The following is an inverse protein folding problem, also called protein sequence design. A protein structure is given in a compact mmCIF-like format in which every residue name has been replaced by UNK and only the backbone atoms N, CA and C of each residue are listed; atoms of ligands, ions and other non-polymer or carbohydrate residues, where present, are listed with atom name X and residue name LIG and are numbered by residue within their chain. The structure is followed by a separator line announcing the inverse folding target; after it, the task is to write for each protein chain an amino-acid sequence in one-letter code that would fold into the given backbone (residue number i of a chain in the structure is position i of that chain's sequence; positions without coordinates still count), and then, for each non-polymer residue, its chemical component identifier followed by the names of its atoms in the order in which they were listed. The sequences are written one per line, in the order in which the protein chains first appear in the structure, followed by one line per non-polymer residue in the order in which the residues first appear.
data_IF_190334274807
#
_entry.id   IF_190334274807
#
_cell.length_a   1.000
_cell.length_b   1.000
_cell.length_c   1.000
_cell.angle_alpha   90.00
_cell.angle_beta   90.00
_cell.angle_gamma   90.00
#
_symmetry.space_group_name_H-M   'P 1'
#
loop_
_entity.id
_entity.type
_entity.pdbx_description
1 polymer ?
#
# COMPACT_ATOMS: atom_id res chain seq x y z
N UNK A 1 7.62 -13.96 14.18
CA UNK A 1 8.39 -13.51 15.24
C UNK A 1 8.73 -11.96 15.37
N UNK A 2 8.91 -11.44 14.41
CA UNK A 2 9.50 -9.72 13.78
C UNK A 2 8.34 -9.56 14.21
N UNK A 3 7.20 -9.52 13.11
CA UNK A 3 5.86 -8.71 13.21
C UNK A 3 5.46 -8.81 14.43
N UNK A 4 5.68 -9.84 15.62
CA UNK A 4 5.42 -9.49 16.99
C UNK A 4 5.92 -8.25 17.75
N UNK A 5 7.16 -8.28 17.97
CA UNK A 5 8.39 -7.23 17.80
C UNK A 5 8.13 -6.31 17.29
N UNK A 6 7.89 -6.13 16.00
CA UNK A 6 7.76 -4.99 15.82
C UNK A 6 5.97 -4.04 15.89
N UNK A 7 5.06 -4.97 16.50
CA UNK A 7 3.61 -4.57 16.66
C UNK A 7 3.93 -3.74 18.38
N UNK A 8 5.13 -4.43 19.04
CA UNK A 8 5.34 -3.62 20.51
C UNK A 8 6.28 -3.01 20.62
N UNK A 9 7.24 -2.36 19.46
CA UNK A 9 7.96 -1.05 18.94
C UNK A 9 9.19 -1.73 19.74
N UNK A 10 9.49 -3.67 19.72
CA UNK A 10 10.57 -3.12 19.86
C UNK A 10 11.49 -3.52 18.50
N UNK A 11 11.75 -2.22 17.87
CA UNK A 11 12.71 -2.34 16.70
C UNK A 11 13.78 -2.56 16.38
N UNK A 12 14.81 -2.17 18.01
CA UNK A 12 16.56 -3.07 17.94
C UNK A 12 15.88 -4.42 18.21
N UNK A 13 15.10 -5.38 19.13
CA UNK A 13 15.11 -6.55 19.39
C UNK A 13 14.82 -7.57 18.17
N UNK A 14 13.46 -6.71 17.01
CA UNK A 14 13.50 -6.93 15.68
C UNK A 14 14.23 -7.54 14.60
N UNK A 15 14.89 -5.98 15.17
CA UNK A 15 16.77 -6.09 14.27
C UNK A 15 17.41 -7.27 14.21
N UNK A 16 17.63 -7.93 15.61
CA UNK A 16 18.60 -8.67 16.14
C UNK A 16 18.26 -9.91 16.03
N UNK A 17 16.98 -10.28 15.68
CA UNK A 17 16.54 -11.27 15.30
C UNK A 17 16.53 -11.67 13.97
N UNK A 18 16.29 -10.79 13.14
CA UNK A 18 16.65 -10.63 11.67
C UNK A 18 18.21 -11.11 11.29
N UNK A 19 19.17 -10.58 12.24
CA UNK A 19 20.23 -10.92 11.70
C UNK A 19 20.88 -11.87 11.99
N UNK A 20 20.21 -12.74 13.57
CA UNK A 20 20.30 -14.12 13.54
C UNK A 20 19.67 -14.70 12.96
N UNK A 21 18.44 -14.27 12.03
CA UNK A 21 17.97 -15.14 11.25
C UNK A 21 19.24 -15.48 9.89
N UNK A 22 19.58 -14.82 9.51
CA UNK A 22 20.51 -14.06 8.29
C UNK A 22 22.02 -14.77 8.40
N UNK A 23 22.69 -14.42 9.72
CA UNK A 23 23.28 -15.50 10.22
C UNK A 23 23.68 -16.90 10.06
N UNK A 24 22.09 -17.56 10.15
CA UNK A 24 22.03 -18.84 10.45
C UNK A 24 21.38 -19.32 8.90
N UNK A 25 21.21 -18.68 7.73
CA UNK A 25 21.10 -19.20 6.24
C UNK A 25 22.66 -19.35 6.24
N UNK A 26 23.04 -20.52 5.90
CA UNK A 26 24.57 -21.05 5.74
C UNK A 26 24.40 -20.36 4.31
N UNK A 27 26.08 -20.14 3.59
CA UNK A 27 26.53 -20.19 2.07
C UNK A 27 26.27 -20.69 0.88
N UNK A 28 25.91 -22.15 1.76
CA UNK A 28 25.14 -23.22 0.96
C UNK A 28 23.94 -23.61 0.84
N UNK A 29 23.40 -22.70 1.06
CA UNK A 29 21.77 -23.53 1.38
C UNK A 29 21.18 -22.76 0.07
N UNK A 30 21.09 -23.19 -1.08
CA UNK A 30 20.33 -22.97 -2.16
C UNK A 30 19.60 -23.25 -2.74
N UNK A 31 18.50 -23.79 -1.22
CA UNK A 31 17.21 -23.96 -1.72
C UNK A 31 16.33 -22.74 -1.75
N UNK A 32 15.11 -23.20 -2.66
CA UNK A 32 14.82 -21.92 -2.90
C UNK A 32 13.84 -21.16 -1.99
N UNK A 33 13.39 -22.20 -0.86
CA UNK A 33 13.11 -21.92 0.04
C UNK A 33 13.80 -21.17 0.92
N UNK A 34 14.99 -21.36 1.01
CA UNK A 34 15.92 -20.56 2.03
C UNK A 34 16.25 -19.16 1.45
N UNK A 35 16.08 -19.57 0.11
CA UNK A 35 16.34 -17.77 -0.92
C UNK A 35 15.06 -16.95 -0.28
N UNK A 36 14.03 -17.63 -0.49
CA UNK A 36 12.65 -16.84 -0.20
C UNK A 36 12.76 -16.74 1.19
N UNK A 37 12.96 -17.17 2.25
CA UNK A 37 13.16 -16.66 3.98
C UNK A 37 14.47 -15.70 3.76
N UNK A 38 15.35 -16.00 3.23
CA UNK A 38 16.41 -14.67 3.55
C UNK A 38 16.04 -13.63 2.94
N UNK A 39 15.33 -13.70 1.63
CA UNK A 39 15.25 -12.34 0.79
C UNK A 39 13.60 -11.76 2.25
N UNK A 40 12.95 -12.14 2.45
CA UNK A 40 11.93 -11.96 3.54
C UNK A 40 12.49 -10.92 4.72
N UNK A 41 13.91 -12.17 5.46
CA UNK A 41 14.53 -11.19 6.25
C UNK A 41 15.13 -10.15 5.70
N UNK A 42 15.46 -9.86 4.43
CA UNK A 42 16.13 -8.69 4.22
C UNK A 42 15.39 -7.54 4.01
N UNK A 43 13.90 -7.91 3.67
CA UNK A 43 13.07 -6.88 3.76
C UNK A 43 12.45 -6.14 5.06
N UNK A 44 12.68 -7.28 5.73
CA UNK A 44 12.32 -6.95 7.32
C UNK A 44 13.24 -5.90 8.06
N UNK A 45 14.28 -6.66 7.73
CA UNK A 45 15.73 -6.18 8.20
C UNK A 45 15.69 -4.34 7.56
N UNK A 46 15.10 -4.35 6.32
CA UNK A 46 15.56 -3.05 5.44
C UNK A 46 14.67 -2.24 6.18
N UNK A 47 13.26 -2.39 6.70
CA UNK A 47 12.47 -1.48 7.37
C UNK A 47 12.79 -1.41 8.43
N UNK A 48 13.26 -2.43 9.74
CA UNK A 48 13.67 -2.04 11.03
C UNK A 48 14.60 -1.05 10.82
N UNK A 49 15.72 -0.91 9.95
CA UNK A 49 16.50 -0.08 9.67
C UNK A 49 16.50 1.26 9.50
N UNK A 50 15.56 1.32 8.48
CA UNK A 50 14.72 2.54 8.53
C UNK A 50 14.12 3.60 9.81
N UNK A 51 13.44 2.50 10.60
CA UNK A 51 12.56 3.02 11.29
C UNK A 51 13.27 3.05 12.64
N UNK A 52 15.17 2.67 12.29
CA UNK A 52 16.12 3.62 13.78
C UNK A 52 17.00 4.38 13.18
N UNK A 53 16.51 4.57 12.00
CA UNK A 53 17.83 5.80 11.46
C UNK A 53 18.85 5.16 10.84
N UNK A 54 19.16 4.24 10.34
CA UNK A 54 20.51 2.78 10.41
C UNK A 54 20.18 3.17 8.98
N UNK A 55 21.20 3.31 8.30
CA UNK A 55 21.74 3.26 6.78
C UNK A 55 21.11 1.83 6.07
N UNK A 56 20.61 2.14 5.19
CA UNK A 56 20.48 0.47 4.31
C UNK A 56 21.60 0.14 3.66
N UNK A 57 21.97 -1.40 3.81
CA UNK A 57 23.20 -1.82 2.93
C UNK A 57 23.17 -2.44 1.89
N UNK A 58 24.07 -2.96 0.83
CA UNK A 58 23.68 -3.61 -0.51
C UNK A 58 22.42 -4.76 -0.54
N UNK A 59 22.41 -5.01 0.61
CA UNK A 59 21.60 -6.59 0.26
C UNK A 59 20.42 -6.20 0.59
N UNK A 60 19.62 -5.12 1.51
CA UNK A 60 18.68 -4.68 2.00
C UNK A 60 18.24 -3.66 0.79
N UNK A 61 19.27 -3.26 -0.07
CA UNK A 61 18.15 -2.39 -1.19
C UNK A 61 18.36 -3.29 -2.19
N UNK A 62 19.16 -4.06 -2.18
CA UNK A 62 18.98 -5.71 -3.08
C UNK A 62 17.47 -5.95 -3.47
N UNK A 63 17.14 -6.43 -2.05
CA UNK A 63 15.78 -7.33 -1.69
C UNK A 63 14.59 -6.35 -1.81
N UNK A 64 14.89 -4.73 -1.87
CA UNK A 64 13.51 -4.28 -1.90
C UNK A 64 13.56 -3.89 -3.59
N UNK A 65 14.79 -3.58 -4.29
CA UNK A 65 14.53 -3.46 -5.58
C UNK A 65 13.84 -5.00 -6.20
N UNK A 66 14.62 -5.90 -5.96
CA UNK A 66 13.72 -7.39 -6.08
C UNK A 66 12.53 -7.38 -6.20
N UNK A 67 11.85 -7.41 -5.17
CA UNK A 67 10.39 -7.22 -4.57
C UNK A 67 9.56 -6.31 -5.29
N UNK A 68 10.12 -4.92 -6.04
CA UNK A 68 9.66 -3.87 -6.65
C UNK A 68 9.50 -4.33 -7.79
N UNK A 69 10.35 -4.73 -8.29
CA UNK A 69 10.73 -4.92 -10.14
C UNK A 69 9.47 -6.07 -10.16
N UNK A 70 9.50 -7.40 -9.43
CA UNK A 70 8.70 -7.98 -9.19
C UNK A 70 7.30 -8.02 -9.40
N UNK A 71 6.90 -6.80 -8.44
CA UNK A 71 5.92 -5.74 -8.26
C UNK A 71 5.21 -5.40 -10.02
N UNK A 72 6.04 -4.32 -10.10
CA UNK A 72 6.05 -3.95 -11.53
C UNK A 72 6.21 -4.86 -12.94
N UNK A 73 6.89 -6.08 -12.59
CA UNK A 73 6.30 -6.55 -14.31
C UNK A 73 5.03 -7.75 -14.29
N UNK A 74 4.63 -8.43 -12.96
CA UNK A 74 3.12 -8.45 -12.46
C UNK A 74 2.55 -7.29 -12.74
N UNK A 75 2.73 -6.42 -12.44
CA UNK A 75 1.82 -5.20 -13.25
C UNK A 75 1.59 -4.87 -14.52
N UNK A 76 2.74 -5.25 -15.07
CA UNK A 76 2.75 -4.85 -16.68
C UNK A 76 2.22 -6.23 -17.03
N UNK A 77 2.32 -7.34 -16.96
CA UNK A 77 1.40 -8.33 -17.20
C UNK A 77 0.04 -8.56 -17.11
N UNK A 78 -0.52 -8.15 -15.94
CA UNK A 78 -1.56 -7.70 -15.88
C UNK A 78 -2.46 -6.36 -16.78
N UNK A 79 -1.44 -5.25 -17.61
CA UNK A 79 -1.82 -4.36 -18.25
C UNK A 79 -2.00 -5.31 -19.62
N UNK A 80 -0.71 -5.29 -20.04
CA UNK A 80 -0.76 -6.06 -21.25
C UNK A 80 -2.14 -7.54 -21.36
N UNK A 81 -2.71 -8.25 -20.75
CA UNK A 81 -3.42 -8.85 -20.36
C UNK A 81 -4.99 -7.99 -20.82
N UNK A 82 -5.20 -7.00 -19.84
CA UNK A 82 -6.46 -6.33 -20.08
C UNK A 82 -6.46 -5.24 -21.23
N UNK A 83 -5.49 -5.11 -22.28
CA UNK A 83 -5.00 -4.34 -23.45
C UNK A 83 -5.28 -5.56 -24.66
N UNK A 84 -5.46 -6.50 -24.72
CA UNK A 84 -5.42 -7.56 -25.58
C UNK A 84 -7.09 -8.34 -25.53
N UNK A 85 -7.97 -7.37 -24.92
CA UNK A 85 -9.39 -8.18 -24.46
C UNK A 85 -10.03 -9.14 -25.73
N UNK A 86 -10.58 -10.39 -25.42
CA UNK A 86 -11.39 -11.45 -24.87
C UNK A 86 -12.84 -10.92 -24.88
N UNK A 87 -13.75 -11.34 -25.41
CA UNK A 87 -15.08 -11.29 -24.67
C UNK A 87 -15.11 -12.76 -23.80
N UNK A 88 -15.12 -12.73 -22.60
CA UNK A 88 -14.81 -13.79 -21.33
C UNK A 88 -16.06 -13.86 -20.89
N UNK A 89 -16.92 -15.36 -21.01
CA UNK A 89 -17.20 -16.07 -20.16
C UNK A 89 -16.32 -16.39 -18.92
N UNK A 90 -16.43 -16.02 -17.90
CA UNK A 90 -15.98 -16.38 -16.63
C UNK A 90 -15.44 -17.68 -16.41
N UNK A 91 -14.25 -18.24 -16.14
CA UNK A 91 -14.07 -19.23 -15.69
C UNK A 91 -14.42 -18.82 -13.98
N UNK A 92 -15.13 -19.76 -13.09
CA UNK A 92 -14.93 -19.82 -11.85
C UNK A 92 -13.80 -19.53 -10.88
N UNK A 93 -12.76 -19.71 -11.54
CA UNK A 93 -11.60 -19.80 -10.85
C UNK A 93 -10.47 -18.79 -11.09
N UNK A 94 -10.95 -17.42 -11.13
CA UNK A 94 -9.78 -15.91 -11.27
C UNK A 94 -9.14 -15.45 -9.98
N UNK A 95 -7.62 -15.74 -10.52
CA UNK A 95 -6.98 -15.31 -8.85
C UNK A 95 -7.48 -13.75 -8.85
N UNK A 96 -8.08 -14.08 -7.18
CA UNK A 96 -8.46 -13.20 -6.54
C UNK A 96 -7.51 -11.73 -6.54
N UNK A 97 -8.33 -10.50 -7.44
CA UNK A 97 -7.36 -9.38 -6.97
C UNK A 97 -7.72 -8.26 -5.97
N UNK A 98 -6.79 -7.87 -5.46
CA UNK A 98 -7.04 -6.95 -4.25
C UNK A 98 -7.32 -5.22 -5.01
N UNK A 99 -8.46 -4.25 -4.65
CA UNK A 99 -8.49 -3.12 -4.85
C UNK A 99 -7.94 -2.26 -3.90
N UNK A 100 -7.22 -1.29 -4.23
CA UNK A 100 -6.44 -0.13 -3.40
C UNK A 100 -6.88 1.08 -3.84
N UNK A 101 -7.08 1.83 -2.59
CA UNK A 101 -8.11 3.20 -2.56
C UNK A 101 -7.06 4.19 -2.05
N UNK A 102 -6.26 4.56 -2.50
CA UNK A 102 -5.23 5.79 -1.74
C UNK A 102 -6.20 6.91 -1.47
N UNK A 103 -6.13 7.20 -0.08
CA UNK A 103 -6.38 8.46 0.61
C UNK A 103 -5.78 9.49 1.11
N UNK A 104 -5.51 10.27 0.67
CA UNK A 104 -5.18 11.76 1.73
C UNK A 104 -6.36 11.43 2.91
N UNK A 105 -5.53 12.31 4.17
CA UNK A 105 -5.66 12.31 5.50
C UNK A 105 -6.85 14.02 5.29
N UNK A 106 -8.03 13.89 6.24
CA UNK A 106 -8.26 15.28 5.57
C UNK A 106 -7.49 16.54 5.90
N UNK A 107 -6.43 16.56 6.76
CA UNK A 107 -5.54 17.58 7.18
C UNK A 107 -4.84 17.69 6.27
N UNK A 108 -3.98 16.79 5.78
CA UNK A 108 -3.15 16.88 4.35
C UNK A 108 -3.95 17.15 3.60
N UNK A 109 -4.98 16.91 2.54
CA UNK A 109 -5.65 17.15 1.65
C UNK A 109 -5.57 18.63 0.29
N UNK A 110 -5.54 19.69 1.30
CA UNK A 110 -5.95 21.28 1.04
C UNK A 110 -3.62 20.94 0.82
N UNK A 111 -3.00 20.96 1.49
CA UNK A 111 -1.13 21.11 1.03
C UNK A 111 -1.31 20.37 -0.57
N UNK A 112 -1.53 18.94 -0.27
CA UNK A 112 -1.90 18.33 -1.54
C UNK A 112 -2.10 18.84 -2.44
N UNK A 113 -3.17 19.29 -2.43
CA UNK A 113 -4.07 20.09 -3.76
C UNK A 113 -2.80 21.23 -3.88
N UNK A 114 -2.33 22.18 -3.18
CA UNK A 114 -1.63 23.27 -3.34
C UNK A 114 -0.39 22.98 -4.24
N UNK A 115 -0.20 21.83 -3.11
CA UNK A 115 1.55 21.33 -3.94
C UNK A 115 1.29 21.05 -5.64
N UNK A 116 0.15 20.04 -5.79
CA UNK A 116 0.14 19.27 -7.19
C UNK A 116 -1.08 20.07 -7.68
N UNK A 117 -1.42 20.88 -8.30
CA UNK A 117 -2.22 21.82 -8.64
C UNK A 117 -3.02 20.91 -9.65
N UNK A 118 -1.89 20.58 -11.11
CA UNK A 118 -2.68 19.66 -12.20
C UNK A 118 -2.94 18.19 -12.14
N UNK A 119 -2.05 17.63 -11.31
CA UNK A 119 -1.92 16.06 -11.28
C UNK A 119 -3.11 15.88 -10.27
N UNK A 120 -3.40 16.91 -9.14
CA UNK A 120 -4.54 16.68 -8.30
C UNK A 120 -6.27 17.24 -8.92
N UNK A 121 -6.19 17.89 -9.99
CA UNK A 121 -7.36 18.55 -10.29
C UNK A 121 -8.25 17.85 -10.14
N UNK A 122 -8.27 16.85 -10.52
CA UNK A 122 -9.77 15.43 -10.32
C UNK A 122 -9.95 15.04 -8.99
N UNK A 123 -9.30 15.84 -8.10
CA UNK A 123 -9.74 15.94 -6.80
C UNK A 123 -10.60 16.27 -6.56
N UNK A 124 -11.20 17.23 -6.93
CA UNK A 124 -12.14 18.32 -6.32
C UNK A 124 -11.87 19.49 -5.75
N UNK A 125 -12.72 20.57 -5.57
CA UNK A 125 -12.36 21.69 -4.48
C UNK A 125 -12.38 21.47 -2.81
N UNK A 126 -13.41 20.31 -2.67
CA UNK A 126 -13.35 19.66 -1.29
C UNK A 126 -13.32 18.58 -0.79
N UNK A 127 -12.85 18.33 0.60
CA UNK A 127 -12.81 17.25 0.91
C UNK A 127 -13.98 16.06 0.40
N UNK A 128 -14.91 16.71 0.62
CA UNK A 128 -16.41 15.83 0.61
C UNK A 128 -16.52 15.17 -0.98
N UNK A 129 -15.85 15.88 -1.78
CA UNK A 129 -16.01 15.95 -3.45
C UNK A 129 -14.94 14.49 -3.66
N UNK A 130 -13.67 14.90 -3.02
CA UNK A 130 -12.69 13.74 -2.99
C UNK A 130 -13.40 12.60 -2.35
N UNK A 131 -13.78 13.11 -1.10
CA UNK A 131 -14.23 11.35 -0.58
C UNK A 131 -15.50 10.78 -1.22
N UNK A 132 -16.38 11.50 -2.19
CA UNK A 132 -17.50 10.77 -3.00
C UNK A 132 -16.79 10.50 -3.98
N UNK A 133 -15.70 10.29 -4.35
CA UNK A 133 -15.00 10.32 -5.59
C UNK A 133 -14.50 8.82 -5.50
N UNK A 134 -13.50 8.95 -4.32
CA UNK A 134 -12.89 7.39 -3.50
C UNK A 134 -14.05 6.57 -3.30
N UNK A 135 -15.09 6.96 -2.85
CA UNK A 135 -16.38 6.07 -2.50
C UNK A 135 -16.86 5.34 -3.83
N UNK A 136 -16.83 6.02 -5.03
CA UNK A 136 -17.00 5.69 -6.27
C UNK A 136 -15.96 4.09 -6.53
N UNK A 137 -14.81 5.08 -6.56
CA UNK A 137 -13.52 4.29 -7.01
C UNK A 137 -14.04 2.52 -6.16
N UNK A 138 -14.27 3.07 -4.66
CA UNK A 138 -13.98 1.35 -4.07
C UNK A 138 -15.14 0.42 -4.23
N UNK A 139 -16.20 1.45 -4.66
CA UNK A 139 -17.04 0.44 -5.22
C UNK A 139 -17.08 -0.15 -6.50
N UNK A 140 -16.54 0.48 -7.56
CA UNK A 140 -16.00 0.03 -9.03
C UNK A 140 -14.90 -0.96 -8.73
N UNK A 141 -14.18 -0.93 -7.62
CA UNK A 141 -13.43 -2.71 -7.53
C UNK A 141 -14.06 -3.23 -7.09
N UNK A 142 -15.29 -3.35 -5.84
CA UNK A 142 -15.78 -4.44 -5.54
C UNK A 142 -17.15 -4.62 -7.04
N UNK A 143 -17.08 -3.93 -7.41
CA UNK A 143 -18.81 -4.82 -8.47
C UNK A 143 -17.13 -5.41 -9.66
N UNK A 144 -15.98 -4.97 -9.86
CA UNK A 144 -15.44 -5.74 -10.96
C UNK A 144 -15.05 -7.15 -10.31
N UNK A 145 -15.22 -7.47 -8.78
CA UNK A 145 -14.78 -8.52 -8.39
C UNK A 145 -13.41 -8.57 -7.86
N UNK A 146 -13.11 -7.18 -7.36
CA UNK A 146 -11.90 -7.38 -6.14
C UNK A 146 -12.34 -8.19 -5.04
N UNK A 147 -11.53 -9.02 -4.57
CA UNK A 147 -11.83 -10.06 -3.51
C UNK A 147 -11.50 -9.12 -2.10
N UNK A 148 -10.95 -8.12 -1.88
CA UNK A 148 -11.32 -7.03 -1.07
C UNK A 148 -10.52 -5.62 -1.66
N UNK A 149 -10.87 -4.78 -0.92
CA UNK A 149 -11.24 -3.40 -1.40
C UNK A 149 -10.37 -2.54 -0.29
N UNK A 150 -8.69 -2.46 -0.43
CA UNK A 150 -8.26 -2.03 1.14
C UNK A 150 -8.61 -0.26 0.29
N UNK A 151 -8.47 0.76 1.56
CA UNK A 151 -8.78 2.29 1.66
C UNK A 151 -7.24 2.63 2.56
N UNK A 152 -6.16 3.21 1.92
CA UNK A 152 -5.03 3.20 2.49
C UNK A 152 -5.30 5.02 2.89
N UNK A 153 -4.66 5.58 4.22
CA UNK A 153 -4.84 6.66 4.47
C UNK A 153 -3.44 6.84 4.73
N UNK A 154 -3.04 8.07 3.86
CA UNK A 154 -1.71 8.82 3.19
C UNK A 154 -1.31 10.22 4.10
N UNK A 155 -0.47 10.72 4.85
CA UNK A 155 -0.34 11.56 4.90
C UNK A 155 0.77 12.06 3.48
N UNK A 156 0.82 13.52 3.44
CA UNK A 156 1.91 14.43 3.07
C UNK A 156 3.06 13.76 2.95
N UNK A 157 3.48 13.69 4.43
CA UNK A 157 4.83 13.53 4.68
C UNK A 157 5.40 12.51 4.68
N UNK A 158 4.84 11.21 4.76
CA UNK A 158 5.11 9.92 4.56
C UNK A 158 5.28 9.65 2.86
N UNK A 159 4.22 10.41 2.00
CA UNK A 159 4.35 10.31 0.70
C UNK A 159 5.74 11.02 0.33
N UNK A 160 6.20 12.38 0.47
CA UNK A 160 7.12 12.99 0.33
C UNK A 160 8.34 12.15 0.67
N UNK A 161 8.12 11.28 2.30
CA UNK A 161 9.73 10.57 2.23
C UNK A 161 9.72 9.33 1.15
N UNK A 162 8.62 8.69 1.15
CA UNK A 162 8.64 7.47 -0.05
C UNK A 162 9.08 7.92 -1.36
N UNK A 163 8.92 9.27 -1.68
CA UNK A 163 9.48 9.43 -2.78
C UNK A 163 10.67 10.11 -2.71
N UNK A 164 11.22 10.57 -1.97
CA UNK A 164 12.73 10.85 -1.76
C UNK A 164 13.40 9.88 -1.49
N UNK A 165 13.08 8.38 -0.96
CA UNK A 165 13.84 7.25 -1.02
C UNK A 165 13.70 6.81 -2.03
N UNK A 166 12.87 6.58 -3.13
CA UNK A 166 12.84 6.26 -4.25
C UNK A 166 12.91 6.61 -5.40
N UNK A 167 13.94 7.99 -4.89
CA UNK A 167 14.19 8.90 -6.21
C UNK A 167 12.91 9.36 -7.51
N UNK A 168 11.60 9.34 -7.06
CA UNK A 168 10.75 9.24 -8.14
C UNK A 168 10.04 10.61 -8.05
N UNK A 169 9.18 10.74 -9.20
CA UNK A 169 8.55 12.16 -9.04
C UNK A 169 7.30 12.13 -8.39
N UNK A 170 6.82 12.97 -7.26
CA UNK A 170 6.30 13.11 -6.20
C UNK A 170 4.81 13.34 -7.14
N UNK A 171 5.05 14.45 -8.41
CA UNK A 171 3.80 14.75 -9.19
C UNK A 171 3.04 13.70 -9.82
N UNK A 172 4.34 13.03 -9.95
CA UNK A 172 3.49 11.92 -10.94
C UNK A 172 2.32 10.54 -10.64
N UNK A 173 1.36 10.50 -11.14
CA UNK A 173 0.15 9.82 -10.93
C UNK A 173 0.92 8.04 -10.27
N UNK A 174 1.23 7.51 -11.45
CA UNK A 174 1.86 6.13 -11.35
C UNK A 174 2.65 6.21 -9.73
N UNK A 175 3.57 7.36 -9.24
CA UNK A 175 4.30 7.59 -8.18
C UNK A 175 2.98 6.92 -6.79
N UNK A 176 2.12 8.25 -6.68
CA UNK A 176 1.01 7.88 -5.63
C UNK A 176 0.51 6.36 -5.38
N UNK A 177 0.32 5.90 -6.58
CA UNK A 177 -0.61 4.53 -7.36
C UNK A 177 0.24 3.44 -6.50
N UNK A 178 1.73 3.12 -6.89
CA UNK A 178 2.91 2.59 -6.30
C UNK A 178 3.10 2.74 -4.95
N UNK A 179 3.41 4.22 -4.24
CA UNK A 179 2.93 4.36 -2.57
C UNK A 179 1.87 3.88 -2.27
N UNK A 180 0.70 3.99 -2.62
CA UNK A 180 -0.45 3.30 -2.51
C UNK A 180 -0.40 1.66 -2.13
N UNK A 181 0.21 0.85 -3.06
CA UNK A 181 0.54 -0.37 -3.46
C UNK A 181 1.54 -1.13 -1.94
N UNK A 182 2.84 0.06 -2.32
CA UNK A 182 3.69 -0.61 -1.30
C UNK A 182 3.03 -0.38 -0.04
N UNK A 183 2.39 0.87 0.42
CA UNK A 183 1.66 0.73 1.53
C UNK A 183 1.08 -0.23 2.44
N UNK A 184 -0.33 -0.60 1.04
CA UNK A 184 -1.12 -1.61 1.28
C UNK A 184 -0.22 -3.10 1.52
N UNK A 185 0.80 -3.32 1.41
CA UNK A 185 1.56 -4.54 1.02
C UNK A 185 2.54 -4.39 2.63
N UNK A 186 3.52 -3.25 2.51
CA UNK A 186 3.84 -3.49 4.33
C UNK A 186 3.63 -3.38 5.24
N UNK A 187 2.53 -3.58 4.94
CA UNK A 187 1.55 -4.25 6.83
C UNK A 187 1.80 -2.71 7.64
N UNK A 188 0.71 -1.64 6.87
CA UNK A 188 0.25 -0.56 8.04
C UNK A 188 -0.50 -0.54 8.29
N UNK A 189 -0.88 -1.66 9.39
CA UNK A 189 -2.56 -1.87 9.23
C UNK A 189 -3.26 -0.99 9.78
N UNK A 190 -2.84 -0.05 11.14
CA UNK A 190 -3.58 1.19 11.64
C UNK A 190 -3.67 1.99 10.34
N UNK A 191 -3.36 2.01 9.66
CA UNK A 191 -3.58 2.99 8.39
C UNK A 191 -4.85 2.55 6.64
N UNK A 192 -4.44 0.80 6.59
CA UNK A 192 -5.16 0.26 5.81
C UNK A 192 -6.43 -0.17 6.57
N UNK A 193 -7.99 0.10 6.04
CA UNK A 193 -8.81 0.07 6.57
C UNK A 193 -9.30 -0.83 5.46
N UNK A 194 -10.28 -1.91 5.95
CA UNK A 194 -11.45 -2.59 4.82
C UNK A 194 -12.47 -1.83 4.38
N UNK A 195 -12.56 -2.06 3.14
CA UNK A 195 -14.01 -1.29 2.54
C UNK A 195 -14.67 -2.80 2.04
N UNK A 196 -16.03 -2.16 2.23
CA UNK A 196 -16.80 -1.38 3.23
C UNK A 196 -16.71 -1.31 4.42
N UNK A 197 -16.44 -0.94 5.46
CA UNK A 197 -16.04 -0.58 7.30
C UNK A 197 -17.24 -1.01 7.38
N UNK A 198 -17.40 -1.46 8.83
CA UNK A 198 -18.46 -1.82 9.68
C UNK A 198 -19.20 -0.93 9.83
N UNK A 199 -21.03 -1.31 9.07
CA UNK A 199 -22.02 0.07 8.74
C UNK A 199 -21.76 1.25 10.03
N UNK A 200 -21.83 0.82 11.50
CA UNK A 200 -21.51 1.43 12.83
C UNK A 200 -20.63 1.72 12.87
N UNK A 201 -19.57 1.28 12.34
CA UNK A 201 -17.78 1.92 13.37
C UNK A 201 -17.75 3.58 12.20
N UNK A 202 -16.79 3.56 12.73
CA UNK A 202 -16.16 5.45 12.35
C UNK A 202 -15.76 5.02 10.93
N UNK A 203 -16.33 5.87 9.85
CA UNK A 203 -15.84 6.51 8.42
C UNK A 203 -14.88 6.59 8.25
N UNK A 204 -14.17 5.80 7.28
CA UNK A 204 -13.03 5.86 6.54
C UNK A 204 -12.33 7.07 6.20
N UNK A 205 -13.09 8.39 6.67
CA UNK A 205 -12.84 9.76 5.63
C UNK A 205 -12.32 11.08 7.11
N UNK A 206 -12.40 9.99 8.10
CA UNK A 206 -11.59 10.98 9.19
C UNK A 206 -13.08 12.16 9.67
N UNK A 207 -13.96 11.78 8.79
CA UNK A 207 -15.22 12.86 9.54
C UNK A 207 -15.65 12.27 11.02
N UNK A 208 -15.46 11.50 11.72
CA UNK A 208 -15.57 11.23 13.47
C UNK A 208 -16.97 9.99 13.30
N UNK A 209 -17.61 10.71 12.20
CA UNK A 209 -19.16 10.14 12.19
C UNK A 209 -18.87 8.85 11.93
N UNK A 210 -20.39 7.59 12.28
CA UNK A 210 -20.50 6.63 11.90
C UNK A 210 -20.89 6.64 9.99
N UNK A 211 -20.04 5.37 9.57
CA UNK A 211 -19.70 5.03 8.39
C UNK A 211 -21.46 4.95 7.22
N UNK A 212 -22.43 4.66 7.65
CA UNK A 212 -23.61 4.85 7.52
C UNK A 212 -24.59 5.88 7.48
N UNK A 213 -23.74 6.75 8.29
CA UNK A 213 -24.41 8.52 8.57
C UNK A 213 -22.98 9.58 7.43
N UNK A 214 -22.24 8.70 6.65
CA UNK A 214 -21.46 9.96 6.07
C UNK A 214 -20.96 9.04 4.67
N UNK A 215 -19.61 8.39 4.13
CA UNK A 215 -19.71 8.52 2.98
C UNK A 215 -20.42 7.10 2.25
N UNK A 216 -20.71 6.22 3.41
CA UNK A 216 -21.52 4.60 3.26
C UNK A 216 -23.09 5.37 3.73
N UNK A 217 -23.91 6.60 3.56
CA UNK A 217 -25.04 7.38 3.54
C UNK A 217 -25.96 6.54 1.98
N UNK A 218 -26.77 6.41 2.39
CA UNK A 218 -27.72 6.06 0.82
C UNK A 218 -28.08 7.81 0.08
N UNK A 219 -27.47 8.63 0.62
CA UNK A 219 -27.52 9.86 -0.24
C UNK A 219 -26.28 9.43 -0.68
N UNK A 220 -25.67 9.46 -0.76
CA UNK A 220 -24.00 9.68 -1.33
C UNK A 220 -23.99 8.53 -2.22
N UNK A 221 -24.86 7.89 -1.87
CA UNK A 221 -24.84 5.88 -3.07
C UNK A 221 -25.49 6.26 -4.09
#
# INVERSE_FOLDING_TARGET
MVEALTEAGRYERALEWCQAGLDRITANDDSPQAAEYRHGLLIDRGFLRGELGIELDEDDLAAEAEANASFAQFREGLRDALSQGPSVDVPEDGEAFDGIVLRWVREDFTAVRARWLESTAHYGDDYDTYAERLQREARAYSEAGAARVRMVSATLAEFEAYTHRQGRDADAAETRRSFGEWYALTGHPERVLLWPPARNGPCWCDSGRKYKKCCGAPTKN
#
